data_IF_098652853766
#
_entry.id   IF_098652853766
#
_cell.length_a   1.000
_cell.length_b   1.000
_cell.length_c   1.000
_cell.angle_alpha   90.00
_cell.angle_beta   90.00
_cell.angle_gamma   90.00
#
_symmetry.space_group_name_H-M   'P 1'
#
loop_
_entity.id
_entity.type
_entity.pdbx_description
1 polymer ?
#
# COMPACT_ATOMS: atom_id res chain seq x y z
N UNK A 1 7.20 2.29 -21.63
CA UNK A 1 7.80 1.79 -20.37
C UNK A 1 8.02 2.47 -19.03
N UNK A 2 8.69 3.46 -19.47
CA UNK A 2 9.02 4.58 -17.59
C UNK A 2 7.54 4.97 -17.42
N UNK A 3 6.43 5.40 -18.24
CA UNK A 3 5.48 6.03 -18.25
C UNK A 3 4.18 4.63 -16.98
N UNK A 4 4.66 3.52 -17.88
CA UNK A 4 4.06 2.55 -17.06
C UNK A 4 4.01 2.19 -15.63
N UNK A 5 5.65 2.53 -15.56
CA UNK A 5 6.47 2.19 -14.03
C UNK A 5 6.24 3.35 -13.26
N UNK A 6 6.00 3.97 -13.75
CA UNK A 6 5.38 5.85 -13.07
C UNK A 6 4.57 5.16 -12.46
N UNK A 7 3.33 4.68 -12.85
CA UNK A 7 1.44 5.04 -13.14
C UNK A 7 1.92 3.41 -11.64
N UNK A 8 2.37 2.71 -11.87
CA UNK A 8 2.61 1.23 -11.01
C UNK A 8 2.80 1.68 -9.78
N UNK A 9 4.10 2.50 -9.74
CA UNK A 9 4.75 2.80 -8.81
C UNK A 9 3.84 3.90 -7.60
N UNK A 10 3.00 4.77 -8.19
CA UNK A 10 2.45 5.84 -8.04
C UNK A 10 0.53 5.06 -7.53
N UNK A 11 0.72 4.08 -7.98
CA UNK A 11 -0.72 3.29 -7.88
C UNK A 11 -0.51 2.47 -6.76
N UNK A 12 1.00 2.09 -6.31
CA UNK A 12 1.03 1.08 -5.08
C UNK A 12 1.47 1.86 -3.97
N UNK A 13 1.43 3.44 -3.97
CA UNK A 13 1.69 4.22 -3.07
C UNK A 13 0.52 4.52 -2.44
N UNK A 14 -0.44 5.36 -3.68
CA UNK A 14 -1.50 5.43 -3.19
C UNK A 14 -2.60 4.57 -2.28
N UNK A 15 -2.41 3.18 -2.91
CA UNK A 15 -2.76 2.74 -2.19
C UNK A 15 -2.53 2.14 -0.90
N UNK A 16 -1.37 2.06 -0.56
CA UNK A 16 -0.82 2.15 0.82
C UNK A 16 -0.82 2.80 1.62
N UNK A 17 -0.74 4.43 1.25
CA UNK A 17 -1.29 5.60 1.96
C UNK A 17 -2.71 5.02 2.29
N UNK A 18 -3.32 4.64 1.46
CA UNK A 18 -4.94 4.92 1.59
C UNK A 18 -5.55 3.59 2.91
N UNK A 19 -4.55 2.42 2.57
CA UNK A 19 -4.34 1.46 3.68
C UNK A 19 -4.37 1.76 5.07
N UNK A 20 -2.72 2.43 4.80
CA UNK A 20 -2.77 2.64 6.47
C UNK A 20 -3.15 3.88 7.10
N UNK A 21 -3.92 4.62 6.04
CA UNK A 21 -4.76 5.76 6.87
C UNK A 21 -6.03 5.19 7.80
N UNK A 22 -6.60 4.71 6.77
CA UNK A 22 -7.73 3.81 7.10
C UNK A 22 -7.31 2.80 8.42
N UNK A 23 -6.59 2.54 8.89
CA UNK A 23 -6.11 1.58 9.73
C UNK A 23 -5.57 2.01 11.06
N UNK A 24 -4.95 2.65 10.78
CA UNK A 24 -4.08 3.74 12.00
C UNK A 24 -5.41 4.74 12.41
N UNK A 25 -6.28 4.97 11.63
CA UNK A 25 -7.39 6.07 11.92
C UNK A 25 -8.28 5.12 13.36
N UNK A 26 -8.66 4.19 12.80
CA UNK A 26 -9.39 3.10 13.13
C UNK A 26 -8.72 2.79 14.39
N UNK A 27 -7.78 1.76 14.32
CA UNK A 27 -6.90 1.77 15.54
C UNK A 27 -6.80 2.79 17.11
N UNK A 28 -6.41 4.22 16.13
CA UNK A 28 -6.63 5.54 16.92
C UNK A 28 -8.03 5.91 17.50
N UNK A 29 -9.50 5.41 16.72
CA UNK A 29 -10.46 5.47 17.41
C UNK A 29 -11.13 4.26 18.41
N UNK A 30 -10.80 3.88 17.74
CA UNK A 30 -10.74 1.74 18.94
C UNK A 30 -10.55 2.31 20.16
N UNK A 31 -9.31 2.58 20.31
CA UNK A 31 -8.96 2.97 21.57
C UNK A 31 -8.18 2.27 22.10
N UNK A 32 -7.72 0.51 21.57
CA UNK A 32 -7.58 -0.49 22.64
C UNK A 32 -6.72 -0.36 23.96
N UNK A 33 -7.33 -0.42 24.88
CA UNK A 33 -6.53 -0.34 26.40
C UNK A 33 -5.64 0.67 26.30
N UNK A 34 -5.90 1.96 26.15
CA UNK A 34 -5.74 3.65 25.63
C UNK A 34 -4.00 3.27 25.29
N UNK A 35 -3.61 2.99 24.56
CA UNK A 35 -2.48 2.83 23.75
C UNK A 35 -2.08 3.91 22.64
N UNK A 36 -3.18 4.70 22.14
CA UNK A 36 -2.95 5.43 21.31
C UNK A 36 -3.46 7.03 21.80
N UNK A 37 -4.06 6.79 22.67
CA UNK A 37 -4.69 8.43 23.12
C UNK A 37 -5.29 8.22 24.92
N UNK A 38 -5.37 8.62 25.18
CA UNK A 38 -5.62 9.05 26.85
C UNK A 38 -5.92 10.18 27.66
N UNK A 39 -6.20 10.54 28.77
CA UNK A 39 -6.22 12.08 29.46
C UNK A 39 -5.01 12.75 29.34
N UNK A 40 -3.76 12.01 28.73
CA UNK A 40 -2.60 13.34 28.61
C UNK A 40 -2.62 13.15 27.14
N UNK A 41 -3.63 12.83 26.03
CA UNK A 41 -3.45 13.29 24.34
C UNK A 41 -3.14 11.99 23.92
N UNK A 42 -2.63 12.28 22.63
CA UNK A 42 -2.18 11.24 21.57
C UNK A 42 -0.82 10.77 21.70
N UNK A 43 -0.94 9.11 21.90
CA UNK A 43 0.47 8.32 21.77
C UNK A 43 0.65 8.42 20.41
N UNK A 44 1.68 9.14 20.00
CA UNK A 44 2.14 9.15 19.00
C UNK A 44 2.88 8.03 18.01
N UNK A 45 4.39 7.48 19.00
CA UNK A 45 5.13 6.30 18.96
C UNK A 45 4.13 5.21 18.26
N UNK A 46 3.12 4.70 19.09
CA UNK A 46 2.25 3.25 18.59
C UNK A 46 1.85 3.80 17.46
N UNK A 47 1.23 4.87 17.38
CA UNK A 47 0.33 5.26 15.83
C UNK A 47 1.31 5.37 14.43
N UNK A 48 2.96 5.76 15.00
CA UNK A 48 3.71 5.43 13.68
C UNK A 48 4.13 4.15 13.81
N UNK A 49 4.19 3.26 14.53
CA UNK A 49 5.00 2.25 14.74
C UNK A 49 3.70 1.20 13.83
N UNK A 50 2.53 1.34 14.09
CA UNK A 50 1.49 0.91 13.30
C UNK A 50 1.37 1.44 11.84
N UNK A 51 1.47 2.28 11.65
CA UNK A 51 1.47 3.46 10.23
C UNK A 51 2.69 2.18 9.62
N UNK A 52 4.04 2.52 10.04
CA UNK A 52 5.07 2.01 9.20
C UNK A 52 4.29 0.21 8.92
N UNK A 53 4.13 -0.41 9.80
CA UNK A 53 3.73 -1.65 9.91
C UNK A 53 2.63 -2.28 9.00
N UNK A 54 1.83 -0.94 8.73
CA UNK A 54 1.04 -1.37 7.32
C UNK A 54 1.50 -1.14 6.09
N UNK A 55 2.12 0.30 6.08
CA UNK A 55 2.55 0.84 4.98
C UNK A 55 3.78 0.27 4.42
N UNK A 56 4.23 -0.53 4.76
CA UNK A 56 5.77 -1.38 4.10
C UNK A 56 4.69 -2.31 3.57
N UNK A 57 4.32 -3.36 4.29
CA UNK A 57 3.49 -4.59 3.81
C UNK A 57 2.59 -4.26 2.28
N UNK A 58 1.97 -3.26 2.61
CA UNK A 58 0.61 -3.13 1.86
C UNK A 58 1.71 -2.34 0.65
N UNK A 59 2.41 -1.70 0.68
CA UNK A 59 3.02 -1.01 -0.68
C UNK A 59 3.53 -1.77 -1.78
N UNK A 60 4.64 -2.84 -0.93
CA UNK A 60 5.32 -3.80 -1.32
C UNK A 60 4.42 -4.92 -1.96
N UNK A 61 3.58 -5.25 -1.36
CA UNK A 61 2.55 -6.40 -2.05
C UNK A 61 1.56 -5.92 -3.17
N UNK A 62 1.48 -4.69 -3.24
CA UNK A 62 0.79 -3.74 -4.23
C UNK A 62 1.83 -3.37 -5.39
N UNK A 63 3.40 -3.27 -5.69
CA UNK A 63 3.97 -2.66 -6.13
C UNK A 63 4.34 -4.70 -6.77
N UNK A 64 4.73 -5.65 -6.43
CA UNK A 64 4.81 -6.76 -6.61
C UNK A 64 3.67 -7.51 -7.73
N UNK A 65 2.58 -6.93 -7.18
CA UNK A 65 1.51 -7.52 -7.82
C UNK A 65 1.06 -6.80 -8.86
N UNK A 66 1.27 -5.16 -8.79
CA UNK A 66 1.24 -4.38 -10.04
C UNK A 66 2.36 -5.12 -11.26
N UNK A 67 3.58 -5.15 -10.84
CA UNK A 67 4.78 -5.36 -11.75
C UNK A 67 3.91 -6.84 -12.64
N UNK A 68 3.53 -7.95 -11.70
CA UNK A 68 3.55 -9.00 -12.36
C UNK A 68 2.06 -9.07 -13.40
N UNK A 69 1.28 -8.41 -13.13
CA UNK A 69 0.04 -8.26 -13.65
C UNK A 69 0.30 -7.66 -15.33
N UNK A 70 1.40 -6.32 -14.98
CA UNK A 70 1.88 -5.94 -16.17
C UNK A 70 3.19 -6.67 -17.14
N UNK A 71 3.67 -7.62 -16.46
CA UNK A 71 4.50 -8.48 -17.40
C UNK A 71 3.38 -9.30 -18.10
N UNK A 72 2.59 -9.66 -17.42
CA UNK A 72 1.91 -10.38 -17.87
C UNK A 72 0.83 -10.48 -19.19
N UNK A 73 0.64 -8.89 -18.87
CA UNK A 73 0.13 -8.15 -20.00
C UNK A 73 1.01 -7.89 -21.24
N UNK A 74 2.10 -7.32 -20.76
CA UNK A 74 3.10 -7.85 -22.02
C UNK A 74 3.35 -9.02 -22.66
N UNK A 75 3.35 -9.78 -22.15
CA UNK A 75 3.55 -11.50 -22.16
C UNK A 75 2.12 -12.15 -23.24
N UNK A 76 1.06 -11.71 -22.97
CA UNK A 76 -0.18 -11.54 -23.33
C UNK A 76 0.08 -11.21 -25.13
N UNK A 77 0.47 -9.80 -24.83
CA UNK A 77 0.42 -9.09 -26.12
C UNK A 77 1.21 -9.61 -27.04
N UNK A 78 2.63 -10.29 -26.86
CA UNK A 78 3.75 -10.56 -27.32
C UNK A 78 3.39 -11.78 -28.07
N UNK A 79 2.51 -12.84 -27.41
CA UNK A 79 2.29 -14.14 -28.41
C UNK A 79 0.78 -13.75 -29.03
N UNK A 80 0.07 -12.95 -28.63
CA UNK A 80 -0.96 -12.39 -29.53
C UNK A 80 -0.08 -11.90 -30.95
N UNK A 81 1.43 -11.40 -31.05
CA UNK A 81 1.61 -10.75 -32.45
C UNK A 81 2.36 -11.70 -33.05
N UNK A 82 3.35 -12.82 -32.49
CA UNK A 82 3.27 -13.83 -32.77
C UNK A 82 2.77 -14.88 -33.92
N UNK A 83 1.19 -15.10 -32.95
CA UNK A 83 0.67 -15.41 -33.82
C UNK A 83 -0.48 -15.25 -34.45
N UNK A 84 -0.52 -13.77 -35.27
CA UNK A 84 -0.97 -13.16 -36.76
C UNK A 84 -0.27 -12.67 -37.61
#
# INVERSE_FOLDING_TARGET
>A
MLKAIKHIFASSLLFAVLLTTVVTLWEWLENPGQIFRNEQGTHWQPLFDTAISWFLPAFSYALVLLVLLFLLKVVIQRVKLIRS
#
